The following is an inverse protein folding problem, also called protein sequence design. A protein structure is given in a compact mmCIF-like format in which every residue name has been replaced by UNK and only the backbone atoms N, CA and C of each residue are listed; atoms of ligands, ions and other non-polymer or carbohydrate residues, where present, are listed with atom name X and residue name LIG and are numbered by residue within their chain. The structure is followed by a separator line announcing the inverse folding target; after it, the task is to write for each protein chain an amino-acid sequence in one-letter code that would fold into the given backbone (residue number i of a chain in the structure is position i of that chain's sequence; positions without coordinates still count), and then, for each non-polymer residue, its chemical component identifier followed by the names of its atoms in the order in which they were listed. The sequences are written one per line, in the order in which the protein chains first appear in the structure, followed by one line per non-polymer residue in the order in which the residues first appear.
data_IF_357967980414
#
_entry.id   IF_357967980414
#
_cell.length_a   1.000
_cell.length_b   1.000
_cell.length_c   1.000
_cell.angle_alpha   90.00
_cell.angle_beta   90.00
_cell.angle_gamma   90.00
#
_symmetry.space_group_name_H-M   'P 1'
#
loop_
_entity.id
_entity.type
_entity.pdbx_description
1 polymer ?
#
# COMPACT_ATOMS: atom_id res chain seq x y z
N UNK A 1 -20.55 0.73 -14.94
CA UNK A 1 -19.64 1.01 -16.46
C UNK A 1 -19.01 1.65 -16.44
N UNK A 2 -18.27 2.03 -17.24
CA UNK A 2 -16.79 2.58 -17.67
C UNK A 2 -17.08 4.29 -16.86
N UNK A 3 -18.25 4.73 -17.09
CA UNK A 3 -17.86 5.78 -15.92
C UNK A 3 -17.43 5.96 -14.40
N UNK A 4 -18.66 4.89 -13.80
CA UNK A 4 -17.80 4.29 -12.59
C UNK A 4 -16.71 3.92 -12.12
N UNK A 5 -16.06 3.26 -13.24
CA UNK A 5 -14.23 2.62 -13.11
C UNK A 5 -13.95 4.09 -13.53
N UNK A 6 -13.92 4.90 -13.84
CA UNK A 6 -13.18 6.21 -14.41
C UNK A 6 -13.23 6.87 -12.41
N UNK A 7 -14.59 7.03 -12.33
CA UNK A 7 -14.89 8.34 -11.02
C UNK A 7 -14.04 7.43 -9.72
N UNK A 8 -14.01 6.14 -9.95
CA UNK A 8 -13.30 5.27 -8.85
C UNK A 8 -11.61 5.21 -8.84
N UNK A 9 -11.33 5.45 -10.14
CA UNK A 9 -10.14 5.59 -10.56
C UNK A 9 -9.75 6.97 -10.48
N UNK A 10 -10.00 8.05 -10.52
CA UNK A 10 -10.02 9.93 -9.81
C UNK A 10 -9.43 9.72 -8.07
N UNK A 11 -10.64 9.23 -8.16
CA UNK A 11 -10.72 9.42 -6.23
C UNK A 11 -9.62 8.71 -5.49
N UNK A 12 -9.33 7.35 -6.25
CA UNK A 12 -7.67 6.57 -5.28
C UNK A 12 -6.00 7.76 -5.99
N UNK A 13 -6.51 8.11 -7.25
CA UNK A 13 -5.88 8.51 -7.88
C UNK A 13 -5.44 10.18 -6.45
N UNK A 14 -6.54 10.69 -6.46
CA UNK A 14 -5.83 11.71 -5.65
C UNK A 14 -5.62 11.15 -4.14
N UNK A 15 -5.75 10.35 -3.98
CA UNK A 15 -5.42 9.97 -2.44
C UNK A 15 -4.05 9.95 -2.67
N UNK A 16 -2.68 9.98 -4.00
CA UNK A 16 -1.74 9.72 -4.05
C UNK A 16 -0.87 8.30 -3.64
N UNK A 17 -1.20 7.13 -3.58
CA UNK A 17 0.05 6.35 -2.64
C UNK A 17 -0.28 5.13 -3.79
N UNK A 18 -1.21 4.69 -4.83
CA UNK A 18 -1.12 3.85 -5.78
C UNK A 18 -1.14 4.11 -7.11
N UNK A 19 -1.12 5.49 -7.11
CA UNK A 19 -1.83 5.06 -9.13
C UNK A 19 -1.24 6.44 -9.73
N UNK A 20 0.18 6.56 -9.95
CA UNK A 20 0.42 7.52 -10.91
C UNK A 20 -0.35 8.51 -12.00
N UNK A 21 -0.72 9.51 -11.61
CA UNK A 21 -1.44 10.41 -12.82
C UNK A 21 -0.67 11.39 -13.93
N UNK A 22 -1.29 11.72 -14.94
CA UNK A 22 -0.93 11.88 -15.87
C UNK A 22 -2.01 13.01 -16.57
N UNK A 23 -2.33 14.32 -16.82
CA UNK A 23 -3.41 15.07 -17.14
C UNK A 23 -4.15 15.40 -15.90
N UNK A 24 -5.14 16.03 -16.09
CA UNK A 24 -5.87 16.76 -15.38
C UNK A 24 -6.94 15.79 -14.32
N UNK A 25 -6.73 15.01 -13.16
CA UNK A 25 -7.28 14.58 -12.02
C UNK A 25 -8.07 15.65 -11.58
N UNK A 26 -8.46 16.91 -11.56
CA UNK A 26 -8.76 17.61 -11.11
C UNK A 26 -8.55 18.45 -9.61
N UNK A 27 -9.01 19.25 -8.86
CA UNK A 27 -7.98 19.82 -7.61
C UNK A 27 -8.70 20.04 -6.44
N UNK A 28 -8.15 19.44 -5.53
CA UNK A 28 -8.29 18.76 -4.49
C UNK A 28 -8.77 20.30 -3.27
N UNK A 29 -7.81 21.02 -3.74
CA UNK A 29 -7.72 22.83 -3.24
C UNK A 29 -9.25 23.49 -3.56
N UNK A 30 -9.59 23.79 -4.67
CA UNK A 30 -10.22 24.42 -5.65
C UNK A 30 -11.70 23.72 -5.68
N UNK A 31 -11.61 22.05 -6.16
CA UNK A 31 -12.87 21.47 -6.09
C UNK A 31 -13.28 21.18 -7.64
N UNK A 32 -12.46 21.82 -8.76
CA UNK A 32 -12.68 21.29 -9.81
C UNK A 32 -12.12 19.79 -10.15
N UNK A 33 -13.10 20.11 -11.19
CA UNK A 33 -13.30 18.19 -11.72
C UNK A 33 -12.42 17.55 -12.26
N UNK A 34 -12.40 16.17 -12.65
CA UNK A 34 -11.26 15.62 -13.64
C UNK A 34 -11.52 15.81 -14.43
N UNK A 35 -10.95 16.33 -15.60
CA UNK A 35 -10.92 15.86 -17.21
C UNK A 35 -11.71 14.88 -17.42
N UNK A 36 -12.26 14.57 -18.60
CA UNK A 36 -12.77 13.49 -19.01
C UNK A 36 -11.82 11.87 -19.44
N UNK A 37 -12.02 10.96 -19.52
CA UNK A 37 -11.31 9.92 -18.89
C UNK A 37 -10.16 9.27 -20.63
N UNK A 38 -10.76 10.36 -21.60
CA UNK A 38 -10.09 10.15 -22.63
C UNK A 38 -8.74 11.37 -22.91
N UNK A 39 -9.28 12.04 -21.92
CA UNK A 39 -7.80 12.95 -21.63
C UNK A 39 -6.89 12.69 -20.75
N UNK A 40 -6.82 11.54 -19.89
CA UNK A 40 -6.31 11.42 -18.75
C UNK A 40 -5.37 10.21 -18.77
N UNK A 41 -4.14 9.77 -18.08
CA UNK A 41 -3.43 8.57 -17.81
C UNK A 41 -3.06 8.33 -16.71
N UNK A 42 -3.35 6.42 -16.30
CA UNK A 42 -2.64 6.80 -14.81
C UNK A 42 -1.87 4.87 -15.07
N UNK A 43 -0.93 5.40 -14.09
CA UNK A 43 -0.42 4.19 -14.07
C UNK A 43 0.33 3.35 -12.51
N UNK A 44 0.20 2.25 -12.08
CA UNK A 44 0.99 1.99 -10.46
C UNK A 44 2.16 2.44 -10.40
N UNK A 45 1.87 3.01 -9.15
CA UNK A 45 3.21 3.49 -8.56
C UNK A 45 4.11 2.14 -8.38
N UNK A 46 5.16 2.65 -8.13
CA UNK A 46 6.25 1.90 -7.26
C UNK A 46 5.72 1.05 -6.26
N UNK A 47 5.34 1.83 -4.99
CA UNK A 47 4.90 1.21 -4.24
C UNK A 47 3.36 0.76 -3.64
N UNK A 48 2.36 0.69 -4.81
CA UNK A 48 1.78 -0.49 -5.08
C UNK A 48 2.31 -1.06 -5.89
N UNK A 49 3.32 -1.81 -6.84
CA UNK A 49 3.98 -2.86 -7.49
C UNK A 49 4.62 -4.11 -6.24
N UNK A 50 5.01 -3.03 -5.17
CA UNK A 50 5.47 -3.90 -4.41
C UNK A 50 3.85 -4.15 -3.20
N UNK A 51 3.45 -3.67 -3.13
CA UNK A 51 2.35 -3.79 -1.57
C UNK A 51 1.29 -4.61 -1.90
N UNK A 52 0.76 -4.41 -3.54
CA UNK A 52 -0.58 -5.08 -3.73
C UNK A 52 -0.86 -6.13 -4.20
N UNK A 53 0.40 -6.78 -5.22
CA UNK A 53 0.06 -7.56 -6.25
C UNK A 53 1.17 -8.97 -5.84
N UNK A 54 0.73 -10.01 -5.40
CA UNK A 54 0.79 -11.40 -5.46
C UNK A 54 0.48 -12.11 -6.10
N UNK A 55 0.39 -12.57 -7.74
CA UNK A 55 -0.54 -14.00 -8.13
C UNK A 55 -0.57 -14.87 -7.56
N UNK A 56 0.72 -15.19 -6.98
CA UNK A 56 0.75 -17.01 -6.31
C UNK A 56 0.23 -16.91 -5.04
N UNK A 57 -0.06 -15.29 -4.25
CA UNK A 57 -0.62 -15.83 -2.90
C UNK A 57 -2.09 -15.25 -3.07
N UNK A 58 -2.39 -14.70 -4.68
CA UNK A 58 -3.97 -14.43 -4.49
C UNK A 58 -4.98 -15.48 -4.85
N UNK A 59 -6.14 -15.47 -4.25
CA UNK A 59 -7.24 -16.36 -4.65
C UNK A 59 -8.05 -15.52 -5.58
N UNK A 60 -8.73 -16.45 -6.76
CA UNK A 60 -9.20 -15.43 -8.26
C UNK A 60 -10.74 -16.14 -8.07
N UNK A 61 -11.18 -15.53 -8.60
CA UNK A 61 -13.25 -15.90 -8.90
C UNK A 61 -13.08 -15.60 -10.39
N UNK A 62 -13.94 -15.85 -11.37
CA UNK A 62 -14.29 -15.93 -12.90
C UNK A 62 -15.13 -14.35 -12.71
N UNK A 63 -14.89 -13.39 -13.23
CA UNK A 63 -15.39 -12.28 -13.50
C UNK A 63 -17.12 -12.50 -13.99
N UNK A 64 -17.77 -11.28 -13.97
CA UNK A 64 -18.99 -11.18 -14.11
C UNK A 64 -19.30 -11.94 -15.52
N UNK A 65 -18.73 -12.32 -16.55
CA UNK A 65 -18.78 -12.77 -17.87
C UNK A 65 -18.00 -14.03 -17.99
N UNK A 66 -17.32 -14.57 -16.93
CA UNK A 66 -16.65 -15.62 -17.29
C UNK A 66 -15.34 -15.98 -18.40
N UNK A 67 -15.04 -14.98 -18.96
CA UNK A 67 -13.78 -14.21 -19.22
C UNK A 67 -12.70 -14.49 -18.72
N UNK A 68 -12.78 -13.48 -17.93
CA UNK A 68 -11.33 -13.71 -16.85
C UNK A 68 -11.37 -13.97 -15.81
N UNK A 69 -10.42 -13.98 -14.79
CA UNK A 69 -10.27 -13.95 -13.50
C UNK A 69 -9.66 -13.02 -13.08
N UNK A 70 -10.77 -12.23 -11.34
CA UNK A 70 -10.90 -11.21 -10.74
C UNK A 70 -9.94 -11.68 -9.47
N UNK A 71 -9.29 -11.17 -8.79
CA UNK A 71 -8.99 -11.39 -7.10
C UNK A 71 -10.09 -11.36 -6.43
N UNK A 72 -10.48 -11.55 -5.66
CA UNK A 72 -10.99 -11.50 -4.39
C UNK A 72 -10.96 -10.65 -3.66
N UNK A 73 -10.07 -10.91 -3.13
CA UNK A 73 -8.86 -9.69 -1.92
C UNK A 73 -7.57 -9.61 -2.78
N UNK A 74 -7.04 -8.65 -2.73
CA UNK A 74 -6.04 -8.89 -2.66
C UNK A 74 -4.76 -8.72 -1.44
N UNK A 75 -3.46 -9.09 -1.96
CA UNK A 75 -2.68 -8.99 -0.67
C UNK A 75 -1.81 -8.49 -0.43
N UNK A 76 -2.57 -6.85 0.25
CA UNK A 76 -2.17 -5.74 0.73
C UNK A 76 -1.57 -6.22 1.96
N UNK A 77 -0.20 -5.98 1.87
CA UNK A 77 1.06 -5.55 2.72
C UNK A 77 0.97 -4.42 3.45
N UNK A 78 0.08 -3.52 3.62
CA UNK A 78 0.11 -2.29 4.27
C UNK A 78 -1.50 -1.74 4.70
N UNK A 79 -1.64 -1.45 6.06
CA UNK A 79 -2.94 -0.76 6.39
C UNK A 79 -3.42 0.48 5.59
N UNK A 80 -4.19 -0.19 4.19
CA UNK A 80 -4.87 0.36 3.07
C UNK A 80 -5.83 1.48 3.65
N UNK A 81 -6.52 0.85 4.28
CA UNK A 81 -7.57 1.41 5.08
C UNK A 81 -7.24 2.46 5.50
N UNK A 82 -6.52 2.72 6.50
CA UNK A 82 -6.00 3.76 7.53
C UNK A 82 -5.30 4.71 6.78
N UNK A 83 -4.77 4.57 5.70
CA UNK A 83 -3.87 5.27 4.79
C UNK A 83 -4.69 6.10 3.82
N UNK A 84 -5.62 5.60 3.18
CA UNK A 84 -6.52 5.97 2.24
C UNK A 84 -7.80 6.61 3.01
N UNK A 85 -8.11 6.57 3.72
CA UNK A 85 -9.49 6.39 4.40
C UNK A 85 -10.36 6.05 3.83
N UNK A 86 -11.85 5.75 4.32
CA UNK A 86 -13.08 5.40 3.14
C UNK A 86 -14.07 5.88 4.04
N UNK A 87 -15.35 6.06 3.46
CA UNK A 87 -16.41 6.35 3.41
C UNK A 87 -17.28 5.97 2.37
N UNK A 88 -18.30 5.34 3.49
CA UNK A 88 -19.58 4.56 2.48
C UNK A 88 -20.69 4.22 3.31
N UNK A 89 -21.85 4.10 2.78
CA UNK A 89 -23.31 4.05 3.24
C UNK A 89 -23.90 2.89 2.65
N UNK A 90 -24.69 1.91 3.68
CA UNK A 90 -25.18 1.07 2.99
C UNK A 90 -26.41 0.86 4.17
N UNK A 91 -27.52 -0.17 3.85
CA UNK A 91 -28.36 -0.70 4.66
C UNK A 91 -28.01 -0.57 6.30
N UNK A 92 -28.81 0.35 7.27
CA UNK A 92 -28.75 0.19 8.12
C UNK A 92 -27.17 0.50 8.90
N UNK A 93 -26.53 0.58 8.02
CA UNK A 93 -24.41 0.84 8.65
C UNK A 93 -23.83 2.02 7.72
N UNK A 94 -23.13 2.45 8.51
CA UNK A 94 -22.01 3.50 7.42
C UNK A 94 -20.72 3.09 8.25
N UNK A 95 -19.61 3.85 7.41
CA UNK A 95 -18.35 3.95 8.14
C UNK A 95 -17.68 5.28 7.39
N UNK A 96 -17.11 6.13 8.09
CA UNK A 96 -16.17 6.92 7.81
C UNK A 96 -14.74 6.69 8.88
N UNK A 97 -13.50 6.79 8.06
CA UNK A 97 -12.50 6.38 8.50
C UNK A 97 -11.62 7.56 7.63
N UNK A 98 -10.69 8.22 8.40
CA UNK A 98 -9.90 9.01 7.93
C UNK A 98 -8.63 8.95 7.25
N UNK A 99 -7.67 9.71 6.60
CA UNK A 99 -6.40 9.06 6.44
C UNK A 99 -6.01 9.36 7.37
N UNK A 100 -4.76 8.59 7.41
CA UNK A 100 -3.46 8.26 8.53
C UNK A 100 -1.91 8.51 7.46
N UNK A 101 -0.76 9.01 8.58
CA UNK A 101 0.12 8.59 7.81
C UNK A 101 1.26 7.89 7.36
N UNK A 102 1.73 7.71 6.07
CA UNK A 102 2.40 6.70 5.56
C UNK A 102 3.04 6.24 6.65
N UNK A 103 4.45 7.15 7.30
CA UNK A 103 5.30 6.57 7.90
C UNK A 103 4.79 6.29 9.66
N UNK A 104 3.91 7.22 10.11
CA UNK A 104 2.92 6.94 11.14
C UNK A 104 2.77 5.47 11.28
N UNK A 105 1.81 4.93 9.79
CA UNK A 105 1.07 3.65 10.04
C UNK A 105 2.26 2.64 10.20
N UNK A 106 3.34 3.01 9.39
CA UNK A 106 4.22 1.78 8.98
C UNK A 106 5.24 1.83 10.85
N UNK A 107 5.05 2.97 11.26
CA UNK A 107 6.09 3.17 12.63
C UNK A 107 5.18 1.91 13.85
N UNK A 108 3.78 2.19 13.85
CA UNK A 108 2.69 1.53 14.33
C UNK A 108 2.90 0.28 14.36
N UNK A 109 2.98 -0.12 13.29
CA UNK A 109 3.16 -2.04 12.45
C UNK A 109 4.40 -2.36 13.54
N UNK A 110 5.24 -1.42 13.71
CA UNK A 110 6.83 -1.79 13.79
C UNK A 110 6.81 -2.04 15.58
N UNK A 111 6.20 -0.66 16.09
CA UNK A 111 5.72 -0.86 17.41
C UNK A 111 5.01 -1.94 18.03
N UNK A 112 3.82 -2.44 17.41
CA UNK A 112 2.92 -3.72 17.58
C UNK A 112 3.64 -4.39 17.71
N UNK A 113 4.90 -5.27 16.94
CA UNK A 113 5.84 -6.32 16.65
C UNK A 113 6.38 -6.51 17.82
N UNK A 114 7.17 -5.12 18.19
CA UNK A 114 8.36 -5.06 19.26
C UNK A 114 7.34 -4.92 20.63
N UNK A 115 6.34 -5.29 20.86
CA UNK A 115 5.12 -5.41 21.66
C UNK A 115 5.07 -3.64 22.98
N UNK A 116 5.74 -2.65 22.09
CA UNK A 116 5.35 -1.33 22.51
C UNK A 116 4.39 -1.05 21.88
N UNK A 117 3.86 0.46 22.95
CA UNK A 117 2.73 1.21 22.88
C UNK A 117 2.59 1.83 21.59
N UNK A 118 1.27 2.46 20.89
CA UNK A 118 1.52 3.77 19.92
C UNK A 118 -0.05 4.15 19.86
N UNK A 119 0.46 5.51 19.28
CA UNK A 119 -0.66 6.05 18.87
C UNK A 119 -0.88 6.64 17.38
N UNK A 120 -1.90 6.77 16.42
CA UNK A 120 -2.22 7.11 15.86
C UNK A 120 -3.36 8.63 15.29
N UNK A 121 -3.20 9.51 14.50
CA UNK A 121 -3.97 10.37 14.63
C UNK A 121 -4.13 10.53 12.73
N UNK A 122 -4.93 11.01 12.52
CA UNK A 122 -5.69 11.40 10.83
C UNK A 122 -4.54 12.30 10.70
N UNK A 123 -4.22 12.49 8.78
CA UNK A 123 -3.47 13.41 8.44
C UNK A 123 -4.07 13.93 7.21
N UNK A 124 -4.06 14.76 6.96
CA UNK A 124 -4.60 15.77 5.61
C UNK A 124 -3.82 15.92 4.40
N UNK A 125 -3.69 15.48 3.02
CA UNK A 125 -3.23 15.72 2.30
C UNK A 125 -3.25 17.31 2.03
N UNK A 126 -4.65 18.08 2.28
CA UNK A 126 -4.83 19.29 2.36
C UNK A 126 -3.84 20.03 3.32
N UNK A 127 -3.65 19.23 4.79
CA UNK A 127 -2.50 20.25 5.89
C UNK A 127 -3.87 20.53 6.74
N UNK A 128 -3.93 21.49 7.46
CA UNK A 128 -4.55 22.45 8.45
C UNK A 128 -4.19 21.82 9.83
N UNK A 129 -5.35 22.10 10.50
CA UNK A 129 -5.34 22.13 11.76
C UNK A 129 -6.12 21.02 12.44
N UNK A 130 -5.72 20.11 13.44
CA UNK A 130 -6.43 18.63 13.36
C UNK A 130 -6.87 18.86 15.55
N UNK A 131 -7.60 18.72 16.07
CA UNK A 131 -8.08 18.22 17.30
C UNK A 131 -8.30 17.12 17.34
N UNK A 132 -7.75 16.34 17.90
CA UNK A 132 -7.67 14.66 18.25
C UNK A 132 -8.18 14.57 19.34
N UNK A 133 -8.79 15.33 20.31
CA UNK A 133 -8.95 14.91 22.09
C UNK A 133 -9.99 13.74 22.29
N UNK A 134 -11.36 13.50 21.18
CA UNK A 134 -12.30 13.39 21.11
C UNK A 134 -11.69 12.14 20.08
N UNK A 135 -11.10 11.87 19.71
CA UNK A 135 -10.85 10.58 18.42
C UNK A 135 -11.08 9.05 18.66
N UNK A 136 -10.50 9.17 20.09
CA UNK A 136 -11.42 7.76 20.22
C UNK A 136 -11.00 6.44 19.35
N UNK A 137 -9.46 6.17 18.98
CA UNK A 137 -9.19 5.17 17.84
C UNK A 137 -10.25 5.20 16.66
N UNK A 138 -10.89 6.45 16.55
CA UNK A 138 -11.40 5.83 14.95
C UNK A 138 -12.90 6.34 15.13
N UNK A 139 -13.19 5.92 16.72
CA UNK A 139 -15.10 6.14 16.81
C UNK A 139 -15.19 7.39 17.51
N UNK A 140 -14.89 8.03 17.55
CA UNK A 140 -15.48 9.41 17.94
C UNK A 140 -15.85 10.67 17.05
N UNK A 141 -14.83 11.87 17.49
CA UNK A 141 -14.93 12.97 16.47
C UNK A 141 -13.58 13.63 16.62
N UNK A 142 -13.23 14.37 15.44
CA UNK A 142 -12.25 15.29 15.22
C UNK A 142 -12.95 16.33 14.92
N UNK A 143 -11.71 17.74 15.70
CA UNK A 143 -12.24 18.80 14.85
C UNK A 143 -11.21 19.49 13.86
N UNK A 144 -11.63 20.12 12.64
CA UNK A 144 -10.30 20.58 11.99
C UNK A 144 -10.60 21.98 11.49
N UNK A 145 -9.41 22.59 11.44
CA UNK A 145 -9.10 24.26 11.43
C UNK A 145 -8.28 24.50 10.23
N UNK A 146 -8.61 25.55 9.43
CA UNK A 146 -7.79 26.00 8.36
C UNK A 146 -6.72 26.69 9.17
N UNK A 147 -5.32 26.36 8.83
CA UNK A 147 -4.55 27.28 9.38
C UNK A 147 -4.21 29.01 8.38
N UNK A 148 -4.41 29.27 9.16
CA UNK A 148 -4.10 31.38 8.57
C UNK A 148 -2.78 32.18 9.53
N UNK A 149 -2.71 32.56 8.56
CA UNK A 149 -1.11 33.52 8.61
C UNK A 149 -2.09 35.05 8.80
N UNK A 150 -0.97 35.84 9.93
CA UNK A 150 -1.11 36.90 9.70
C UNK A 150 -0.05 37.71 9.33
N UNK A 151 -0.50 38.40 8.07
CA UNK A 151 0.46 39.00 7.34
C UNK A 151 0.92 40.04 7.96
N UNK A 152 -0.20 41.46 8.32
CA UNK A 152 -0.13 42.71 9.05
C UNK A 152 -1.18 42.77 9.83
N UNK A 153 -1.47 43.88 10.73
CA UNK A 153 -2.47 44.21 11.16
C UNK A 153 -4.05 44.29 10.56
N UNK A 154 -3.94 44.35 9.18
CA UNK A 154 -5.78 44.36 8.61
C UNK A 154 -5.56 43.20 7.55
N UNK A 155 -4.50 42.02 7.23
CA UNK A 155 -4.69 41.19 6.35
C UNK A 155 -4.24 39.89 6.85
N UNK A 156 -5.23 38.98 6.70
CA UNK A 156 -5.43 37.61 7.20
C UNK A 156 -4.96 36.63 5.94
N UNK A 157 -4.14 35.82 6.00
CA UNK A 157 -4.10 34.71 4.66
C UNK A 157 -4.28 33.43 5.37
N UNK A 158 -5.55 32.41 4.41
CA UNK A 158 -5.48 31.43 4.88
C UNK A 158 -4.75 30.36 3.76
N UNK A 159 -3.59 29.55 4.34
CA UNK A 159 -2.82 28.89 3.40
C UNK A 159 -3.29 27.61 3.31
N UNK A 160 -4.08 26.45 4.51
CA UNK A 160 -4.40 25.47 4.45
C UNK A 160 -5.86 25.03 4.69
N UNK A 161 -6.23 24.66 4.04
CA UNK A 161 -7.83 23.86 4.25
C UNK A 161 -8.23 23.06 5.25
N UNK A 162 -9.12 23.17 5.87
CA UNK A 162 -9.70 22.14 6.89
C UNK A 162 -9.97 20.70 5.91
N UNK A 163 -10.08 19.71 6.67
CA UNK A 163 -10.04 18.62 5.41
C UNK A 163 -12.05 18.51 4.85
N UNK A 164 -11.83 18.09 4.11
CA UNK A 164 -13.32 18.10 3.26
C UNK A 164 -13.66 19.53 2.92
N UNK A 165 -13.27 20.52 2.75
CA UNK A 165 -13.52 21.71 2.53
C UNK A 165 -12.50 22.67 1.15
N UNK A 166 -13.43 23.10 -0.04
CA UNK A 166 -12.70 23.68 -0.84
C UNK A 166 -12.65 24.88 -0.56
N UNK A 167 -11.41 25.64 -1.57
CA UNK A 167 -11.52 27.06 -1.40
C UNK A 167 -13.00 27.62 -1.95
N UNK A 168 -13.41 27.27 -3.11
CA UNK A 168 -15.29 28.14 -2.80
C UNK A 168 -16.14 27.61 -2.49
N UNK A 169 -16.08 26.64 -1.64
CA UNK A 169 -16.98 26.71 -0.44
C UNK A 169 -16.70 27.33 0.88
N UNK A 170 -15.38 27.24 0.89
CA UNK A 170 -14.68 27.97 2.15
C UNK A 170 -15.28 29.59 1.89
N UNK A 171 -15.01 29.80 1.12
CA UNK A 171 -15.40 31.53 0.79
C UNK A 171 -16.55 31.88 0.66
N UNK A 172 -17.78 30.49 -0.20
CA UNK A 172 -19.07 30.82 0.06
C UNK A 172 -19.52 31.32 1.50
N UNK A 173 -18.97 30.43 2.18
CA UNK A 173 -19.36 30.34 3.58
C UNK A 173 -18.63 31.48 4.34
N UNK A 174 -17.95 32.23 3.84
CA UNK A 174 -17.31 33.34 4.76
C UNK A 174 -18.48 34.45 3.69
N UNK A 175 -18.66 34.92 3.05
CA UNK A 175 -19.65 35.72 2.29
C UNK A 175 -20.95 35.38 2.78
N UNK A 176 -21.53 34.14 2.98
CA UNK A 176 -22.76 34.25 3.25
C UNK A 176 -22.88 34.41 4.74
N UNK A 177 -21.90 34.41 5.95
CA UNK A 177 -21.47 34.86 6.89
C UNK A 177 -21.40 36.42 7.14
N UNK A 178 -20.88 37.00 6.66
CA UNK A 178 -20.92 38.68 6.22
C UNK A 178 -22.15 38.83 6.18
N UNK A 179 -22.98 38.51 5.07
CA UNK A 179 -24.23 39.08 4.51
C UNK A 179 -25.29 39.01 5.64
N UNK A 180 -25.27 37.83 6.49
CA UNK A 180 -25.88 37.51 7.96
C UNK A 180 -25.38 38.18 8.76
N UNK A 181 -24.54 39.19 8.31
CA UNK A 181 -23.96 40.24 9.60
C UNK A 181 -23.42 39.41 11.31
N UNK A 182 -22.52 38.12 10.51
CA UNK A 182 -21.90 37.86 11.67
C UNK A 182 -20.63 38.35 12.00
N UNK A 183 -20.04 39.21 11.45
CA UNK A 183 -18.80 39.61 10.70
C UNK A 183 -18.60 40.74 9.83
N UNK A 184 -17.27 41.51 10.12
CA UNK A 184 -17.22 42.66 8.64
C UNK A 184 -15.41 42.64 8.23
N UNK A 185 -15.76 42.17 6.45
CA UNK A 185 -14.65 42.07 5.84
C UNK A 185 -14.30 43.13 4.69
N UNK A 186 -13.40 43.97 4.61
CA UNK A 186 -13.22 44.43 3.80
C UNK A 186 -13.47 44.20 1.95
N UNK A 187 -12.13 42.96 1.87
CA UNK A 187 -12.40 42.31 0.85
C UNK A 187 -11.99 40.74 1.37
N UNK A 188 -12.26 39.66 0.19
CA UNK A 188 -11.92 38.41 -0.17
C UNK A 188 -11.52 38.40 -1.52
N UNK A 189 -10.15 38.12 -1.53
CA UNK A 189 -9.57 37.22 -2.80
C UNK A 189 -8.58 36.49 -2.70
N UNK A 190 -8.94 35.12 -3.52
CA UNK A 190 -8.74 33.62 -3.98
C UNK A 190 -7.50 34.50 -4.60
N UNK A 191 -6.17 33.82 -4.30
CA UNK A 191 -4.68 33.77 -5.12
C UNK A 191 -4.06 32.69 -4.89
N UNK A 192 -5.25 31.35 -4.90
CA UNK A 192 -4.77 29.84 -5.06
C UNK A 192 -4.34 29.64 -6.36
N UNK A 193 -3.10 28.68 -6.08
CA UNK A 193 -2.91 28.13 -7.43
C UNK A 193 -2.42 26.83 -7.02
N UNK A 194 -1.36 26.35 -7.16
CA UNK A 194 -0.50 25.48 -6.43
C UNK A 194 -0.47 24.98 -4.57
N UNK A 195 -0.70 26.16 -4.18
CA UNK A 195 -0.57 26.27 -2.65
C UNK A 195 -2.15 26.99 -2.39
N UNK A 196 -2.62 26.78 -1.54
CA UNK A 196 -4.22 27.87 -0.92
C UNK A 196 -3.46 29.09 -0.36
N UNK A 197 -4.19 30.00 -1.06
CA UNK A 197 -3.51 31.60 -0.67
C UNK A 197 -4.93 31.87 -0.50
N UNK A 198 -5.79 32.03 0.56
CA UNK A 198 -7.29 33.10 0.65
C UNK A 198 -6.75 34.51 1.59
N UNK A 199 -6.72 35.56 0.63
CA UNK A 199 -6.29 37.30 1.04
C UNK A 199 -7.49 37.73 1.87
N UNK A 200 -8.04 37.96 2.95
CA UNK A 200 -8.76 38.30 4.28
C UNK A 200 -8.62 39.61 4.43
N UNK A 201 -8.88 40.61 3.78
CA UNK A 201 -8.60 42.21 4.69
C UNK A 201 -9.89 42.66 5.46
N UNK A 202 -9.47 43.28 6.74
CA UNK A 202 -10.70 43.37 7.86
C UNK A 202 -11.02 44.70 7.32
N UNK A 203 -12.40 45.00 7.93
CA UNK A 203 -12.79 46.10 7.52
C UNK A 203 -12.27 47.07 8.75
N UNK A 204 -12.51 48.51 8.42
CA UNK A 204 -11.70 49.45 9.31
C UNK A 204 -12.62 49.51 10.58
N UNK A 205 -11.52 49.66 11.45
CA UNK A 205 -11.55 49.30 13.07
C UNK A 205 -12.11 47.48 13.60
N UNK A 206 -11.67 47.15 12.97
CA UNK A 206 -11.62 45.68 12.84
C UNK A 206 -10.61 44.85 13.52
N UNK A 207 -10.59 44.22 14.71
CA UNK A 207 -9.20 43.47 15.02
C UNK A 207 -9.19 41.99 14.48
N UNK A 208 -8.14 41.60 13.78
CA UNK A 208 -7.71 39.98 13.32
C UNK A 208 -8.11 39.25 14.46
N UNK A 209 -7.56 39.42 15.35
CA UNK A 209 -7.95 38.25 16.72
C UNK A 209 -9.50 37.85 16.95
N UNK A 210 -10.08 39.04 16.87
CA UNK A 210 -11.51 38.76 16.77
C UNK A 210 -12.41 38.24 15.51
N UNK A 211 -11.60 38.60 14.37
CA UNK A 211 -12.51 37.97 12.98
C UNK A 211 -11.74 36.59 13.25
N UNK A 212 -10.49 36.24 13.45
CA UNK A 212 -10.04 34.50 13.44
C UNK A 212 -11.22 33.73 14.67
N UNK A 213 -11.61 34.58 15.77
CA UNK A 213 -12.54 33.47 16.45
C UNK A 213 -13.62 33.27 15.63
N UNK A 214 -14.22 35.00 15.35
CA UNK A 214 -15.60 34.71 14.26
C UNK A 214 -15.41 33.61 13.07
N UNK A 215 -14.28 33.97 12.42
CA UNK A 215 -14.63 32.71 11.03
C UNK A 215 -14.49 31.13 11.60
N UNK A 216 -13.62 31.03 12.59
CA UNK A 216 -14.08 29.62 13.36
C UNK A 216 -15.83 29.27 13.76
N UNK A 217 -16.26 30.20 14.71
CA UNK A 217 -17.37 29.87 14.81
C UNK A 217 -18.08 30.12 14.14
N UNK A 218 -18.19 30.66 12.63
CA UNK A 218 -19.18 31.22 11.39
C UNK A 218 -19.18 30.53 10.70
N UNK A 219 -17.90 29.82 10.20
CA UNK A 219 -17.86 29.29 8.46
C UNK A 219 -16.79 28.05 8.54
N UNK A 220 -17.04 27.63 7.30
CA UNK A 220 -16.50 26.80 7.43
C UNK A 220 -14.56 26.40 7.59
N UNK A 221 -13.95 27.34 8.28
CA UNK A 221 -12.38 27.65 8.80
C UNK A 221 -12.58 26.19 10.34
N UNK A 222 -13.63 26.34 10.61
CA UNK A 222 -13.48 24.88 11.54
C UNK A 222 -14.82 23.81 11.52
N UNK A 223 -14.27 22.83 11.22
CA UNK A 223 -15.52 21.45 10.89
C UNK A 223 -15.22 20.59 11.91
N UNK A 224 -16.56 19.94 12.32
CA UNK A 224 -16.26 18.76 13.24
C UNK A 224 -16.80 17.60 11.95
N UNK A 225 -16.22 16.61 12.14
CA UNK A 225 -16.12 15.38 11.98
C UNK A 225 -15.65 13.93 12.56
N UNK A 226 -17.58 13.31 12.44
CA UNK A 226 -17.45 12.39 13.28
C UNK A 226 -17.22 10.62 12.24
N UNK A 227 -16.66 10.01 13.03
CA UNK A 227 -16.19 9.16 12.59
C UNK A 227 -16.46 7.69 13.30
N UNK A 228 -16.49 6.71 12.44
CA UNK A 228 -16.89 5.36 13.02
C UNK A 228 -15.68 4.41 12.11
N UNK A 229 -15.30 3.83 12.53
CA UNK A 229 -14.35 2.86 12.11
C UNK A 229 -15.11 1.44 11.82
N UNK A 230 -16.28 0.99 10.93
CA UNK A 230 -16.73 -0.09 10.63
C UNK A 230 -16.33 -0.65 9.43
N UNK A 231 -15.62 -1.58 9.77
CA UNK A 231 -14.77 -2.69 8.25
C UNK A 231 -15.96 -3.95 7.97
N UNK A 232 -15.23 -4.70 7.26
CA UNK A 232 -15.87 -5.82 6.73
C UNK A 232 -14.57 -7.14 7.00
N UNK A 233 -14.61 -8.02 7.77
CA UNK A 233 -14.10 -9.02 8.04
C UNK A 233 -14.51 -10.50 8.07
N UNK A 234 -14.34 -11.13 7.62
CA UNK A 234 -14.47 -12.40 7.09
C UNK A 234 -16.62 -12.56 6.66
N UNK A 235 -16.20 -11.37 5.90
CA UNK A 235 -17.94 -11.27 5.37
C UNK A 235 -18.53 -10.98 6.31
N UNK A 236 -18.15 -10.34 7.47
CA UNK A 236 -19.04 -9.77 8.21
C UNK A 236 -18.49 -8.58 8.91
N UNK A 237 -19.42 -7.42 8.96
CA UNK A 237 -19.11 -6.05 9.60
C UNK A 237 -19.03 -6.21 11.08
N UNK A 238 -17.74 -5.54 11.09
CA UNK A 238 -17.33 -5.26 12.54
C UNK A 238 -16.73 -4.28 12.60
N UNK A 239 -16.94 -3.77 14.04
CA UNK A 239 -16.81 -2.21 14.53
C UNK A 239 -15.30 -2.51 15.26
N UNK A 240 -14.39 -1.83 14.29
CA UNK A 240 -13.00 -1.77 15.03
C UNK A 240 -12.13 -0.54 15.15
N UNK A 241 -11.12 -0.79 16.07
CA UNK A 241 -10.21 0.50 16.21
C UNK A 241 -9.16 0.51 15.52
N UNK A 242 -8.36 1.71 15.40
CA UNK A 242 -7.17 1.88 14.89
C UNK A 242 -6.33 0.72 15.35
N UNK A 243 -6.02 0.12 16.66
CA UNK A 243 -5.19 -0.60 17.31
C UNK A 243 -5.57 -1.76 16.93
N UNK A 244 -6.98 -2.23 16.40
CA UNK A 244 -7.49 -3.44 15.91
C UNK A 244 -6.92 -3.59 14.18
N UNK A 245 -7.10 -2.57 13.51
CA UNK A 245 -6.64 -2.55 12.40
C UNK A 245 -5.20 -2.75 12.32
N UNK A 246 -4.92 -2.15 12.98
CA UNK A 246 -2.91 -2.02 12.97
C UNK A 246 -2.73 -3.75 13.58
N UNK A 247 -3.27 -4.13 13.92
CA UNK A 247 -3.02 -5.75 14.53
C UNK A 247 -3.45 -6.07 13.41
N UNK A 248 -4.79 -6.12 13.25
CA UNK A 248 -5.29 -7.14 11.91
C UNK A 248 -3.43 -7.22 11.18
N UNK A 249 -3.97 -6.52 10.19
CA UNK A 249 -3.26 -5.75 8.82
C UNK A 249 -1.69 -6.22 9.10
N UNK A 250 -0.66 -5.96 10.62
CA UNK A 250 -0.01 -6.35 10.79
C UNK A 250 0.35 -8.16 10.97
N UNK A 251 -0.46 -8.89 11.86
CA UNK A 251 -0.75 -10.13 11.34
C UNK A 251 -0.84 -10.41 9.99
N UNK A 252 -1.19 -10.06 9.58
CA UNK A 252 -1.71 -10.57 7.94
C UNK A 252 -0.50 -10.25 6.96
N UNK A 253 0.26 -8.89 7.38
CA UNK A 253 1.69 -9.28 6.58
C UNK A 253 2.19 -10.19 6.75
N UNK A 254 2.68 -10.51 8.04
CA UNK A 254 3.53 -11.23 8.99
C UNK A 254 3.21 -12.90 8.21
N UNK A 255 2.08 -13.33 7.77
CA UNK A 255 1.68 -14.33 7.32
C UNK A 255 2.06 -14.15 5.58
N UNK A 256 1.78 -13.39 4.98
CA UNK A 256 2.00 -12.79 3.91
C UNK A 256 3.59 -13.25 3.56
N UNK A 257 4.28 -12.33 3.90
CA UNK A 257 6.08 -12.34 3.84
C UNK A 257 6.51 -14.37 4.53
N UNK A 258 5.41 -14.85 5.87
CA UNK A 258 5.86 -16.44 5.46
C UNK A 258 5.33 -17.63 4.55
N UNK A 259 4.11 -16.73 3.97
CA UNK A 259 4.02 -17.70 2.84
C UNK A 259 5.09 -17.26 1.06
N UNK A 260 5.59 -15.95 1.26
CA UNK A 260 6.15 -15.44 0.04
C UNK A 260 7.63 -16.38 0.28
N UNK A 261 8.32 -16.30 1.45
CA UNK A 261 9.67 -16.99 2.09
C UNK A 261 9.45 -18.78 1.89
N UNK A 262 8.51 -19.15 2.22
CA UNK A 262 7.98 -20.91 1.96
C UNK A 262 8.10 -21.75 0.28
N UNK A 263 7.59 -20.34 -0.47
CA UNK A 263 7.29 -20.17 -1.65
C UNK A 263 8.64 -20.50 -2.61
N UNK A 264 9.69 -19.46 -2.36
CA UNK A 264 11.03 -18.77 -2.14
C UNK A 264 11.83 -20.33 -2.37
N UNK A 265 11.58 -20.40 -0.93
CA UNK A 265 12.27 -21.51 -0.59
C UNK A 265 11.94 -22.71 -1.10
N UNK A 266 10.67 -23.42 -1.64
CA UNK A 266 10.21 -24.65 -2.07
C UNK A 266 10.88 -24.24 -3.43
N UNK A 267 11.11 -22.98 -4.46
CA UNK A 267 11.27 -22.65 -5.91
C UNK A 267 12.95 -22.88 -5.64
N UNK A 268 13.72 -22.52 -5.04
CA UNK A 268 15.14 -22.61 -4.63
C UNK A 268 15.76 -24.36 -3.95
N UNK A 269 14.77 -24.76 -3.39
CA UNK A 269 15.21 -25.90 -2.97
C UNK A 269 14.72 -27.18 -4.41
N UNK A 270 14.17 -26.80 -5.06
CA UNK A 270 13.62 -27.78 -6.45
C UNK A 270 14.78 -27.20 -7.77
N UNK A 271 15.55 -25.93 -7.57
CA UNK A 271 16.27 -25.99 -8.11
C UNK A 271 17.52 -26.37 -7.98
N UNK A 272 17.80 -26.48 -7.02
CA UNK A 272 18.99 -27.21 -6.58
C UNK A 272 18.77 -28.22 -6.80
N UNK A 273 17.89 -29.12 -6.73
CA UNK A 273 17.40 -30.41 -7.12
C UNK A 273 17.89 -31.18 -8.03
N UNK A 274 17.18 -30.02 -9.36
CA UNK A 274 17.63 -30.28 -10.53
C UNK A 274 18.51 -29.96 -11.16
N UNK A 275 19.33 -28.43 -10.88
CA UNK A 275 20.59 -28.91 -10.95
C UNK A 275 21.97 -29.77 -9.96
N UNK A 276 21.42 -30.98 -8.92
CA UNK A 276 22.28 -31.35 -8.81
C UNK A 276 22.44 -32.74 -9.86
N UNK A 277 20.76 -32.86 -9.95
CA UNK A 277 20.39 -33.88 -10.93
C UNK A 277 21.47 -33.66 -12.28
N UNK A 278 20.98 -32.93 -12.89
CA UNK A 278 21.85 -32.30 -14.20
C UNK A 278 23.19 -32.71 -13.98
N UNK A 279 24.04 -31.90 -13.19
CA UNK A 279 25.22 -32.21 -13.17
C UNK A 279 25.98 -33.65 -12.77
N UNK A 280 25.04 -34.37 -12.22
CA UNK A 280 25.50 -35.74 -11.82
C UNK A 280 25.29 -36.66 -13.46
N UNK A 281 23.93 -36.28 -13.55
CA UNK A 281 23.76 -36.61 -15.08
C UNK A 281 24.88 -36.45 -16.45
N UNK A 282 25.19 -35.32 -16.23
CA UNK A 282 26.61 -34.91 -17.27
C UNK A 282 27.93 -35.41 -16.56
N UNK A 283 28.44 -35.08 -15.82
CA UNK A 283 29.57 -35.56 -15.26
C UNK A 283 29.91 -36.83 -15.59
N UNK A 284 28.71 -38.12 -14.75
CA UNK A 284 29.20 -39.17 -14.74
C UNK A 284 28.67 -40.11 -15.98
N UNK A 285 28.35 -38.79 -17.04
CA UNK A 285 28.12 -39.70 -18.65
C UNK A 285 26.87 -40.64 -18.61
N UNK A 286 25.90 -40.17 -17.44
CA UNK A 286 24.54 -41.03 -17.85
C UNK A 286 23.96 -40.87 -19.03
N UNK A 287 23.57 -39.77 -19.72
CA UNK A 287 23.40 -39.72 -20.84
C UNK A 287 23.96 -40.86 -21.74
N UNK A 288 24.91 -41.46 -21.64
CA UNK A 288 25.17 -42.65 -22.85
C UNK A 288 24.58 -43.81 -22.62
N UNK A 289 23.74 -43.94 -21.25
CA UNK A 289 22.95 -44.72 -21.07
C UNK A 289 21.82 -45.07 -22.20
N UNK A 290 21.69 -44.34 -23.19
CA UNK A 290 20.53 -43.80 -23.73
C UNK A 290 20.96 -44.56 -25.07
N UNK A 291 22.40 -44.27 -25.69
CA UNK A 291 22.38 -45.40 -26.49
C UNK A 291 22.60 -46.39 -27.38
N UNK A 292 22.05 -46.91 -25.89
CA UNK A 292 21.88 -48.76 -26.10
C UNK A 292 20.73 -48.61 -25.83
N UNK A 293 19.17 -48.26 -25.89
CA UNK A 293 18.33 -47.74 -25.39
C UNK A 293 16.76 -48.64 -26.93
N UNK A 294 16.56 -49.45 -26.69
CA UNK A 294 15.33 -49.69 -27.82
C UNK A 294 14.05 -49.50 -27.46
N UNK A 295 13.76 -48.70 -26.51
CA UNK A 295 12.37 -47.94 -26.15
C UNK A 295 12.87 -46.53 -24.99
N UNK A 296 11.56 -46.06 -25.46
CA UNK A 296 11.91 -44.84 -24.42
C UNK A 296 11.67 -45.42 -22.91
N UNK A 297 10.74 -46.12 -22.66
CA UNK A 297 10.10 -46.92 -21.44
C UNK A 297 11.73 -47.78 -21.05
N UNK A 298 12.42 -48.08 -21.67
CA UNK A 298 14.26 -48.89 -21.28
C UNK A 298 14.67 -47.93 -21.01
N UNK A 299 15.10 -46.40 -22.03
CA UNK A 299 16.08 -45.58 -21.44
C UNK A 299 15.55 -44.68 -19.90
N UNK A 300 13.95 -44.44 -19.87
CA UNK A 300 13.75 -44.21 -18.65
C UNK A 300 14.17 -44.86 -17.37
N UNK A 301 14.15 -46.28 -17.85
CA UNK A 301 14.77 -47.50 -16.40
C UNK A 301 16.22 -47.29 -16.17
N UNK A 302 16.62 -47.26 -17.45
CA UNK A 302 18.04 -47.29 -17.37
C UNK A 302 18.38 -45.72 -16.64
N UNK A 303 18.16 -44.88 -16.73
CA UNK A 303 18.91 -43.51 -16.43
C UNK A 303 17.74 -43.41 -14.60
N UNK A 304 16.92 -43.94 -14.13
CA UNK A 304 16.79 -44.05 -13.19
C UNK A 304 17.60 -44.70 -12.40
N UNK A 305 18.29 -45.97 -13.26
CA UNK A 305 19.01 -46.96 -11.96
C UNK A 305 20.41 -46.39 -11.91
N UNK A 306 20.95 -45.57 -13.08
CA UNK A 306 21.93 -44.72 -13.29
C UNK A 306 22.02 -43.80 -11.59
N UNK A 307 20.68 -43.13 -11.64
CA UNK A 307 20.43 -41.77 -11.39
C UNK A 307 21.02 -41.90 -9.27
N UNK A 308 20.58 -43.12 -9.10
CA UNK A 308 20.15 -43.78 -8.03
C UNK A 308 21.34 -43.54 -6.38
N UNK A 309 22.86 -43.58 -7.49
CA UNK A 309 23.51 -43.27 -6.40
C UNK A 309 23.61 -41.87 -5.69
N UNK A 310 22.98 -40.98 -6.28
CA UNK A 310 22.93 -39.63 -6.09
C UNK A 310 21.55 -39.31 -5.16
N UNK A 311 20.76 -40.06 -4.72
CA UNK A 311 19.75 -39.98 -4.06
C UNK A 311 20.06 -39.75 -2.39
N UNK A 312 21.39 -40.33 -2.25
CA UNK A 312 21.62 -40.48 -0.82
C UNK A 312 21.78 -38.69 -0.48
N UNK A 313 22.61 -37.99 -1.18
CA UNK A 313 22.65 -36.49 -1.44
C UNK A 313 21.41 -35.92 -1.42
N UNK A 314 20.51 -35.87 -1.88
CA UNK A 314 19.21 -35.05 -2.21
C UNK A 314 18.39 -35.43 -0.91
N UNK A 315 18.22 -34.19 -0.75
CA UNK A 315 17.10 -33.99 0.60
C UNK A 315 15.44 -34.10 0.06
N UNK A 316 15.37 -34.89 -1.54
CA UNK A 316 14.16 -35.34 -1.37
C UNK A 316 14.11 -36.55 -2.82
N UNK A 317 13.04 -36.96 -2.92
CA UNK A 317 13.39 -38.38 -3.56
C UNK A 317 13.35 -38.10 -4.94
N UNK A 318 13.91 -39.07 -6.26
CA UNK A 318 13.67 -38.67 -7.54
C UNK A 318 12.70 -39.40 -7.71
N UNK A 319 12.14 -38.24 -8.98
CA UNK A 319 10.52 -39.07 -8.89
C UNK A 319 10.93 -38.83 -10.63
N UNK A 320 9.65 -39.86 -11.30
CA UNK A 320 9.61 -40.09 -13.19
C UNK A 320 9.99 -39.16 -13.55
N UNK A 321 9.13 -37.89 -13.11
CA UNK A 321 9.03 -36.22 -14.09
C UNK A 321 10.81 -35.93 -13.78
N UNK A 322 11.24 -36.08 -13.09
CA UNK A 322 12.85 -35.59 -12.86
C UNK A 322 13.78 -36.31 -13.72
N UNK A 323 13.52 -37.37 -14.09
CA UNK A 323 14.21 -38.55 -15.08
C UNK A 323 13.63 -38.05 -16.23
N UNK A 324 12.68 -37.60 -16.62
CA UNK A 324 11.89 -37.27 -18.13
C UNK A 324 12.60 -35.52 -18.63
N UNK A 325 12.86 -34.99 -17.46
CA UNK A 325 13.54 -33.58 -17.53
C UNK A 325 14.99 -33.78 -18.51
N UNK A 326 15.66 -34.57 -17.79
CA UNK A 326 16.85 -35.37 -17.99
C UNK A 326 17.31 -35.36 -19.33
N UNK A 327 16.10 -36.28 -19.90
CA UNK A 327 15.74 -36.55 -21.01
C UNK A 327 15.80 -35.80 -22.40
N UNK A 328 15.43 -34.15 -21.82
CA UNK A 328 15.45 -33.43 -23.15
C UNK A 328 16.12 -32.19 -22.78
N UNK A 329 17.63 -32.50 -22.51
CA UNK A 329 18.49 -31.83 -21.98
C UNK A 329 19.50 -32.07 -23.51
N UNK A 330 19.67 -30.71 -24.24
CA UNK A 330 20.19 -30.47 -25.20
C UNK A 330 21.51 -30.56 -24.75
N UNK A 331 21.95 -31.59 -26.19
CA UNK A 331 23.50 -31.81 -26.72
C UNK A 331 24.56 -30.58 -26.79
N UNK A 332 24.04 -29.54 -26.96
CA UNK A 332 24.85 -28.40 -26.96
C UNK A 332 25.07 -27.62 -24.94
N UNK A 333 24.05 -28.03 -24.77
CA UNK A 333 24.13 -27.86 -22.93
C UNK A 333 25.41 -29.13 -22.40
N UNK A 334 25.49 -30.39 -22.68
CA UNK A 334 25.85 -31.23 -22.36
C UNK A 334 27.83 -31.29 -22.97
N UNK A 335 28.00 -30.60 -24.22
CA UNK A 335 29.02 -30.12 -24.72
C UNK A 335 29.57 -28.89 -23.91
N UNK A 336 28.65 -28.39 -23.67
CA UNK A 336 29.33 -27.13 -23.19
C UNK A 336 29.15 -27.10 -21.66
N UNK A 337 28.89 -28.10 -20.76
CA UNK A 337 29.10 -28.10 -19.42
C UNK A 337 30.32 -27.41 -18.61
N UNK A 338 30.15 -26.66 -17.45
CA UNK A 338 31.41 -26.42 -16.96
C UNK A 338 31.05 -26.70 -15.45
N UNK A 339 32.09 -27.86 -15.30
CA UNK A 339 31.39 -28.60 -13.76
C UNK A 339 31.93 -27.59 -12.77
N UNK A 340 32.45 -26.52 -12.46
CA UNK A 340 33.43 -25.45 -11.51
C UNK A 340 32.42 -24.03 -11.97
N UNK A 341 31.51 -23.78 -12.52
CA UNK A 341 30.72 -22.79 -12.65
C UNK A 341 29.36 -23.70 -12.05
N UNK A 342 28.48 -25.04 -12.28
CA UNK A 342 27.73 -25.26 -11.56
C UNK A 342 27.77 -25.44 -10.03
N UNK A 343 29.07 -26.18 -9.66
CA UNK A 343 29.43 -25.95 -8.45
C UNK A 343 29.41 -24.75 -7.67
N UNK A 344 29.59 -23.65 -8.41
CA UNK A 344 29.66 -22.49 -8.05
C UNK A 344 27.90 -21.88 -7.74
N UNK A 345 27.42 -22.22 -8.78
CA UNK A 345 25.78 -22.27 -9.23
C UNK A 345 25.40 -22.95 -8.11
N UNK A 346 25.31 -24.21 -7.64
CA UNK A 346 24.85 -24.86 -6.44
C UNK A 346 25.31 -24.08 -5.06
N UNK A 347 26.32 -23.65 -5.09
CA UNK A 347 27.08 -23.06 -3.47
C UNK A 347 25.82 -21.51 -3.26
N UNK A 348 25.83 -20.88 -4.54
CA UNK A 348 24.98 -19.60 -4.40
C UNK A 348 23.26 -19.79 -4.18
N UNK A 349 22.72 -21.20 -4.97
CA UNK A 349 21.35 -21.75 -4.03
C UNK A 349 21.44 -22.65 -2.92
N UNK A 350 22.44 -22.90 -2.06
CA UNK A 350 22.85 -23.08 -1.05
C UNK A 350 22.49 -22.54 -0.13
N UNK A 351 23.22 -21.08 -0.29
CA UNK A 351 23.19 -19.93 0.60
C UNK A 351 22.10 -19.37 0.55
N UNK A 352 21.32 -19.48 -0.17
CA UNK A 352 19.80 -18.63 -0.44
C UNK A 352 18.88 -19.45 0.35
N UNK A 353 19.04 -20.59 0.05
CA UNK A 353 18.26 -21.46 1.09
C UNK A 353 18.70 -21.70 2.53
N UNK A 354 19.72 -21.27 2.82
CA UNK A 354 20.24 -21.12 4.01
C UNK A 354 19.29 -19.30 4.41
N UNK A 355 19.77 -18.87 3.90
CA UNK A 355 19.09 -17.34 4.15
C UNK A 355 17.60 -17.47 4.29
N UNK A 356 16.89 -17.85 3.25
CA UNK A 356 15.61 -18.20 3.52
C UNK A 356 15.24 -18.60 4.41
N UNK A 357 16.00 -19.94 4.95
CA UNK A 357 15.38 -20.66 6.48
C UNK A 357 15.72 -19.85 7.49
N UNK A 358 17.20 -18.69 7.75
CA UNK A 358 17.12 -17.99 8.97
C UNK A 358 16.20 -16.95 8.66
N UNK A 359 15.22 -16.56 7.91
CA UNK A 359 14.36 -15.29 8.11
C UNK A 359 12.92 -15.91 8.05
N UNK A 360 12.63 -17.43 7.68
CA UNK A 360 11.39 -17.83 8.44
C UNK A 360 11.80 -18.18 9.85
N UNK A 361 13.11 -18.98 9.99
CA UNK A 361 12.90 -18.89 11.71
C UNK A 361 12.40 -17.82 12.89
N UNK A 362 12.80 -16.47 12.15
CA UNK A 362 12.42 -15.64 13.03
C UNK A 362 11.67 -14.57 11.81
N UNK A 363 10.49 -15.12 11.54
CA UNK A 363 9.47 -14.31 10.75
C UNK A 363 9.32 -12.62 11.05
N UNK A 364 8.95 -12.66 12.88
CA UNK A 364 8.86 -11.19 13.53
C UNK A 364 10.15 -10.67 13.41
N UNK A 365 10.89 -10.96 13.15
CA UNK A 365 12.34 -9.58 13.10
C UNK A 365 12.27 -9.47 11.16
N UNK A 366 12.12 -10.53 10.14
CA UNK A 366 12.34 -10.28 9.15
C UNK A 366 10.99 -9.39 8.95
N UNK A 367 9.77 -9.34 9.10
CA UNK A 367 8.81 -8.27 9.14
C UNK A 367 9.15 -6.90 9.70
N UNK A 368 9.64 -6.90 10.87
CA UNK A 368 9.98 -5.26 10.94
C UNK A 368 10.83 -4.98 10.15
N UNK A 369 12.11 -5.68 9.66
CA UNK A 369 12.95 -5.08 8.30
C UNK A 369 12.27 -5.10 7.59
N UNK A 370 11.56 -5.71 6.52
CA UNK A 370 10.82 -5.69 5.67
C UNK A 370 9.83 -4.20 5.97
N UNK A 371 9.06 -3.76 6.75
CA UNK A 371 8.37 -2.47 7.21
C UNK A 371 9.54 -1.28 7.42
N UNK A 372 10.68 -1.29 7.97
CA UNK A 372 11.87 -0.64 7.85
C UNK A 372 12.06 0.31 6.29
N UNK A 373 12.23 -1.11 5.84
CA UNK A 373 12.81 -0.90 4.48
C UNK A 373 11.74 0.26 3.49
N UNK A 374 10.31 -0.50 3.56
CA UNK A 374 9.74 0.58 3.18
C UNK A 374 9.54 1.87 3.32
N UNK A 375 9.55 1.76 4.81
CA UNK A 375 9.47 3.17 5.32
C UNK A 375 11.05 4.24 4.58
N UNK A 376 12.19 3.10 4.38
CA UNK A 376 13.58 4.33 3.95
C UNK A 376 13.02 4.49 2.25
N UNK A 377 12.53 3.44 1.92
CA UNK A 377 12.35 3.50 0.04
C UNK A 377 11.35 4.82 0.04
N UNK A 378 9.87 4.57 0.53
CA UNK A 378 9.09 5.34 -0.11
C UNK A 378 8.60 6.97 1.07
N UNK A 379 8.70 6.56 2.02
CA UNK A 379 8.51 7.38 3.27
C UNK A 379 8.73 8.90 3.31
N UNK A 380 9.96 9.56 2.84
CA UNK A 380 10.26 10.81 2.52
C UNK A 380 9.20 11.32 1.58
N UNK A 381 8.28 10.65 0.41
CA UNK A 381 7.60 11.19 -0.43
C UNK A 381 6.14 11.59 0.30
N UNK A 382 6.01 10.89 1.71
CA UNK A 382 4.85 11.60 2.48
C UNK A 382 5.24 11.88 3.82
N UNK A 383 5.13 13.21 4.35
CA UNK A 383 5.50 13.62 5.51
C UNK A 383 4.27 14.58 5.74
N UNK A 384 3.97 13.86 6.97
CA UNK A 384 3.04 14.50 7.90
C UNK A 384 2.54 15.87 7.31
N UNK A 385 1.31 16.49 7.25
CA UNK A 385 0.94 17.62 6.67
C UNK A 385 0.03 18.29 7.72
N UNK A 386 -0.67 17.81 8.40
CA UNK A 386 -1.72 17.91 9.50
C UNK A 386 -0.93 18.45 10.73
N UNK A 387 -1.22 19.53 11.52
CA UNK A 387 -0.80 19.41 12.33
C UNK A 387 -1.66 19.21 13.58
N UNK A 388 -1.33 18.73 14.56
CA UNK A 388 -2.12 18.24 15.96
C UNK A 388 -2.35 19.56 16.54
N UNK A 389 -3.14 19.86 17.30
CA UNK A 389 -3.37 20.72 18.23
C UNK A 389 -4.35 20.76 19.17
N UNK A 390 -4.62 21.24 20.23
CA UNK A 390 -5.74 21.13 20.96
C UNK A 390 -6.74 22.89 20.98
N UNK A 391 -8.19 22.67 20.48
CA UNK A 391 -8.61 24.18 20.21
C UNK A 391 -9.23 24.32 21.47
N UNK A 392 -8.94 25.49 21.80
CA UNK A 392 -9.50 26.42 23.04
C UNK A 392 -11.48 26.17 22.39
#
# INVERSE_FOLDING_TARGET
GDASIASALVVVANKEYFIERQGNFGNLYTGDPASASRYIEARLTPLAKEVLFNPELTEFTESYDGRNLEPILLPCKIPATLLLGAEGIAVGMSTRILPHNFNEVLQAQISYLEEQPFELFPDFLTGGLLDVTQYSQGNGKVRVRAKMELVNEKTLVIRELPYGVTTESLIQSIQDAVNKNRFKLASINDFTTDQVEIELKTARGYHTDKLIKQLYAYTQCEQNISVNLLVIRNNQPVLSSVDDVIRHNTEHLKDLLRNELELALEKTRRQWHQKKLEMFFIAEKVYRKLEDSESYEEALGRVEKAMMPLAEELSAPILMEDIEKLLTIQIKRISRFDQQAGLKELKELEKKIRELKRSLSNIKLYTIQYIQKLKEQFGADFPRKSRIETFD
#
